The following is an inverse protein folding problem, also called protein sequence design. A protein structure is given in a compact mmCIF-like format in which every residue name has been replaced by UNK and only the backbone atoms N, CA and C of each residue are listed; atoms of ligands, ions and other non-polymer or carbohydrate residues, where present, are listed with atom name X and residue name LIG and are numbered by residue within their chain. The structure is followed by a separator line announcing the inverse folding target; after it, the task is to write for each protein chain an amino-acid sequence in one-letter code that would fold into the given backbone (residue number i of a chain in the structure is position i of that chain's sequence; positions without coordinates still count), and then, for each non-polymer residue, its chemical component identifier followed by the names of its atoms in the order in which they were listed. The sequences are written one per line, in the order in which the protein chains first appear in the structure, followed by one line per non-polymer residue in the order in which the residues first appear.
data_IF_748099082200
#
_entry.id   IF_748099082200
#
_cell.length_a   1.000
_cell.length_b   1.000
_cell.length_c   1.000
_cell.angle_alpha   90.00
_cell.angle_beta   90.00
_cell.angle_gamma   90.00
#
_symmetry.space_group_name_H-M   'P 1'
#
loop_
_entity.id
_entity.type
_entity.pdbx_description
1 polymer ?
#
# COMPACT_ATOMS: atom_id res chain seq x y z
N UNK A 1 17.87 5.76 -7.04
CA UNK A 1 17.88 5.72 -5.67
C UNK A 1 18.89 4.91 -4.74
N UNK A 2 19.62 5.89 -4.32
CA UNK A 2 20.85 5.42 -3.08
C UNK A 2 20.13 4.67 -1.83
N UNK A 3 21.13 3.77 -0.80
CA UNK A 3 20.59 3.57 -0.17
C UNK A 3 20.61 4.23 0.90
N UNK A 4 20.99 5.24 1.10
CA UNK A 4 20.84 6.17 2.03
C UNK A 4 19.73 7.09 1.64
N UNK A 5 19.42 7.44 0.70
CA UNK A 5 18.13 8.03 0.49
C UNK A 5 16.69 7.05 0.84
N UNK A 6 16.70 5.47 0.57
CA UNK A 6 16.60 4.03 0.69
C UNK A 6 16.07 4.68 2.61
N UNK A 7 17.43 4.70 3.20
CA UNK A 7 17.27 4.71 4.97
C UNK A 7 16.11 6.17 4.74
N UNK A 8 16.42 7.13 4.55
CA UNK A 8 15.89 8.16 4.71
C UNK A 8 14.26 8.29 4.35
N UNK A 9 14.22 8.00 3.55
CA UNK A 9 12.58 7.65 3.02
C UNK A 9 11.90 6.76 4.31
N UNK A 10 12.80 5.26 4.09
CA UNK A 10 11.80 4.77 5.39
C UNK A 10 11.93 4.99 6.71
N UNK A 11 12.83 6.15 7.08
CA UNK A 11 12.61 6.38 8.41
C UNK A 11 11.96 7.84 8.66
N UNK A 12 11.40 8.35 7.58
CA UNK A 12 10.10 9.45 7.50
C UNK A 12 8.76 8.81 7.72
N UNK A 13 8.84 7.16 7.62
CA UNK A 13 7.25 7.17 7.30
C UNK A 13 7.16 7.03 8.38
N UNK A 14 5.16 7.15 9.08
CA UNK A 14 4.86 7.10 10.73
C UNK A 14 5.36 5.61 11.48
N UNK A 15 6.18 6.02 12.77
CA UNK A 15 6.83 4.93 13.84
C UNK A 15 7.51 3.88 12.58
N UNK A 16 8.42 4.61 11.80
CA UNK A 16 9.71 3.77 11.12
C UNK A 16 10.72 3.89 12.65
N UNK A 17 11.44 2.91 13.27
CA UNK A 17 12.41 2.53 13.33
C UNK A 17 13.83 1.74 12.67
N UNK A 18 15.17 2.13 12.75
CA UNK A 18 16.25 1.75 12.49
C UNK A 18 16.82 0.22 13.86
N UNK A 19 16.72 -0.73 13.28
CA UNK A 19 17.48 -1.74 14.26
C UNK A 19 18.54 -2.71 12.91
N UNK A 20 19.67 -3.25 13.92
CA UNK A 20 20.86 -3.91 13.27
C UNK A 20 20.88 -5.22 13.97
N UNK A 21 20.27 -6.58 13.74
CA UNK A 21 19.60 -7.42 14.38
C UNK A 21 21.15 -8.10 13.98
N UNK A 22 21.20 -8.15 12.30
CA UNK A 22 22.20 -8.94 11.99
C UNK A 22 23.56 -8.80 11.46
N UNK A 23 23.48 -7.53 12.34
CA UNK A 23 25.25 -7.02 12.66
C UNK A 23 25.48 -6.03 11.48
N UNK A 24 26.27 -4.85 11.62
CA UNK A 24 27.22 -3.79 10.73
C UNK A 24 26.82 -4.09 8.92
N UNK A 25 25.95 -3.29 8.48
CA UNK A 25 25.52 -3.11 7.19
C UNK A 25 24.33 -3.97 6.59
N UNK A 26 23.60 -4.20 7.53
CA UNK A 26 22.20 -4.54 7.18
C UNK A 26 20.87 -4.06 8.59
N UNK A 27 20.66 -2.86 8.20
CA UNK A 27 19.95 -2.39 8.75
C UNK A 27 18.48 -2.80 8.21
N UNK A 28 17.66 -2.65 9.11
CA UNK A 28 16.24 -3.36 9.20
C UNK A 28 15.26 -2.24 9.79
N UNK A 29 14.32 -2.33 8.39
CA UNK A 29 12.95 -0.76 9.17
C UNK A 29 11.86 -1.74 9.44
N UNK A 30 11.69 -1.23 10.69
CA UNK A 30 10.67 -1.90 11.28
C UNK A 30 9.41 -0.56 11.78
N UNK A 31 8.10 -0.70 11.24
CA UNK A 31 6.89 -0.28 11.56
C UNK A 31 5.78 -0.87 12.72
N UNK A 32 5.39 -0.09 14.02
CA UNK A 32 4.60 -0.90 14.63
C UNK A 32 5.42 -2.70 15.68
N UNK A 33 6.49 -2.34 15.57
CA UNK A 33 7.01 -3.77 15.58
C UNK A 33 7.44 -4.78 15.07
N UNK A 34 6.87 -4.42 13.56
CA UNK A 34 7.07 -5.62 12.17
C UNK A 34 7.65 -4.97 11.38
N UNK A 35 9.14 -5.53 10.77
CA UNK A 35 10.09 -5.46 9.88
C UNK A 35 8.94 -5.39 8.87
N UNK A 36 9.35 -4.15 7.97
CA UNK A 36 8.55 -3.79 6.33
C UNK A 36 10.11 -3.90 5.36
N UNK A 37 11.19 -3.25 5.70
CA UNK A 37 12.03 -3.26 5.02
C UNK A 37 13.11 -3.39 5.33
N UNK A 38 14.36 -4.10 4.56
CA UNK A 38 15.71 -4.39 4.85
C UNK A 38 16.86 -4.12 3.80
N UNK A 39 17.82 -3.45 4.05
CA UNK A 39 18.58 -2.88 3.42
C UNK A 39 20.28 -4.18 3.18
N UNK A 40 20.29 -4.29 1.99
CA UNK A 40 21.62 -5.50 2.46
C UNK A 40 22.57 -4.58 1.79
N UNK A 41 24.02 -4.01 2.03
CA UNK A 41 24.82 -3.78 1.24
C UNK A 41 25.18 -3.99 0.61
N UNK A 42 26.03 -3.68 -0.54
CA UNK A 42 27.18 -4.15 -1.69
C UNK A 42 27.80 -4.75 -1.46
N UNK A 43 28.04 -6.05 -1.94
CA UNK A 43 29.23 -6.86 -1.82
C UNK A 43 30.13 -7.14 -2.83
N UNK A 44 31.45 -7.38 -3.19
CA UNK A 44 32.35 -7.86 -4.12
C UNK A 44 31.49 -8.53 -5.13
N UNK A 45 30.52 -9.13 -5.34
CA UNK A 45 29.60 -9.83 -6.24
C UNK A 45 28.49 -9.29 -6.45
N UNK A 46 27.65 -8.18 -5.69
CA UNK A 46 26.48 -7.43 -6.07
C UNK A 46 26.04 -6.49 -5.27
N UNK A 47 25.32 -5.62 -6.21
CA UNK A 47 25.30 -4.70 -6.04
C UNK A 47 23.85 -4.19 -4.31
N UNK A 48 24.17 -2.86 -4.03
CA UNK A 48 23.00 -2.90 -3.15
C UNK A 48 21.83 -3.37 -3.44
N UNK A 49 21.01 -4.37 -2.03
CA UNK A 49 20.15 -4.50 -2.54
C UNK A 49 18.56 -4.05 -1.15
N UNK A 50 17.51 -3.90 -1.30
CA UNK A 50 16.70 -3.88 -0.95
C UNK A 50 15.16 -4.66 -0.70
N UNK A 51 15.30 -5.16 0.39
CA UNK A 51 13.92 -6.48 0.17
C UNK A 51 12.80 -5.61 1.06
N UNK A 52 11.91 -5.69 0.35
CA UNK A 52 10.42 -5.32 0.75
C UNK A 52 9.38 -6.43 0.79
N UNK A 53 8.26 -6.47 1.91
CA UNK A 53 6.81 -7.06 1.09
C UNK A 53 6.30 -6.46 0.38
N UNK A 54 5.94 -7.04 0.14
CA UNK A 54 4.80 -7.23 -1.93
C UNK A 54 3.24 -7.57 -1.32
N UNK A 55 2.40 -7.53 -2.06
CA UNK A 55 0.88 -8.25 -2.34
C UNK A 55 1.32 -9.32 -3.22
N UNK A 56 1.19 -10.67 -2.90
CA UNK A 56 0.85 -11.62 -4.29
C UNK A 56 1.46 -11.40 -5.71
N UNK A 57 0.24 -10.37 -5.89
CA UNK A 57 -0.73 -10.11 -7.43
C UNK A 57 0.41 -8.97 -7.71
N UNK A 58 0.93 -7.80 -6.41
CA UNK A 58 1.75 -6.85 -7.56
C UNK A 58 3.05 -7.63 -7.39
N UNK A 59 3.55 -8.25 -6.99
CA UNK A 59 4.68 -8.88 -6.86
C UNK A 59 5.39 -9.82 -8.08
N UNK A 60 4.21 -10.34 -8.81
CA UNK A 60 4.21 -10.75 -10.13
C UNK A 60 3.76 -10.02 -11.16
N UNK A 61 3.38 -8.79 -10.70
CA UNK A 61 3.63 -7.59 -11.96
C UNK A 61 5.29 -6.88 -11.95
N UNK A 62 5.55 -7.03 -10.84
CA UNK A 62 7.04 -6.43 -10.74
C UNK A 62 8.27 -6.74 -11.45
N UNK A 63 8.10 -8.54 -11.15
CA UNK A 63 8.60 -9.25 -11.78
C UNK A 63 9.19 -9.10 -13.17
N UNK A 64 7.15 -9.00 -14.07
CA UNK A 64 7.70 -8.60 -15.50
C UNK A 64 8.10 -7.22 -15.65
N UNK A 65 7.86 -6.53 -15.01
CA UNK A 65 8.12 -5.06 -15.39
C UNK A 65 9.57 -4.76 -15.00
N UNK A 66 10.22 -5.43 -14.07
CA UNK A 66 11.56 -5.12 -13.92
C UNK A 66 12.29 -6.08 -13.60
N UNK A 67 13.30 -6.66 -14.27
CA UNK A 67 14.52 -7.49 -14.33
C UNK A 67 14.97 -7.54 -13.43
N UNK A 68 15.39 -6.16 -12.47
CA UNK A 68 15.73 -6.15 -11.08
C UNK A 68 14.95 -6.48 -9.81
N UNK A 69 14.00 -6.76 -9.79
CA UNK A 69 13.20 -7.58 -8.71
C UNK A 69 13.26 -8.66 -8.83
N UNK A 70 13.13 -9.45 -8.22
CA UNK A 70 13.73 -11.18 -7.65
C UNK A 70 12.93 -11.44 -6.32
N UNK A 71 12.53 -13.09 -6.39
CA UNK A 71 11.97 -13.30 -5.19
C UNK A 71 13.02 -13.51 -4.39
N UNK A 72 12.65 -12.50 -2.89
CA UNK A 72 13.32 -12.68 -1.78
C UNK A 72 13.79 -13.55 -1.00
N UNK A 73 14.64 -13.87 -0.30
CA UNK A 73 14.82 -14.84 0.61
C UNK A 73 14.15 -15.19 1.74
N UNK A 74 12.88 -14.16 1.89
CA UNK A 74 12.57 -14.41 2.95
C UNK A 74 11.14 -15.77 3.09
N UNK A 75 10.21 -15.65 4.09
CA UNK A 75 9.15 -16.58 3.86
C UNK A 75 7.78 -15.97 2.99
N UNK A 76 7.48 -16.66 2.19
CA UNK A 76 6.70 -16.62 0.82
C UNK A 76 5.52 -17.12 1.08
N UNK A 77 4.74 -16.27 2.07
CA UNK A 77 3.05 -16.14 2.51
C UNK A 77 2.00 -16.67 1.08
N UNK A 78 1.11 -16.86 1.23
CA UNK A 78 0.13 -16.87 -0.11
C UNK A 78 -0.87 -15.66 -0.34
N UNK A 79 -0.36 -14.75 1.07
CA UNK A 79 -1.15 -13.38 0.65
C UNK A 79 0.23 -12.30 0.85
N UNK A 80 1.51 -12.69 0.73
CA UNK A 80 2.21 -11.74 1.17
C UNK A 80 3.55 -12.20 0.46
N UNK A 81 4.43 -11.71 0.17
CA UNK A 81 6.08 -12.02 -1.04
C UNK A 81 7.05 -11.23 0.05
N UNK A 82 7.96 -11.62 0.00
CA UNK A 82 9.47 -11.12 -0.39
C UNK A 82 10.03 -10.98 -1.43
N UNK A 83 10.39 -9.54 -1.72
CA UNK A 83 10.93 -8.95 -3.09
C UNK A 83 12.24 -8.34 -2.68
N UNK A 84 13.27 -8.81 -3.61
CA UNK A 84 14.30 -8.36 -3.53
C UNK A 84 14.58 -7.37 -4.56
N UNK A 85 14.67 -5.81 -4.58
CA UNK A 85 15.43 -5.07 -5.57
C UNK A 85 16.32 -5.04 -5.45
N UNK A 86 17.24 -5.09 -6.40
CA UNK A 86 18.71 -4.59 -6.81
C UNK A 86 18.61 -3.21 -7.12
N UNK A 87 19.48 -2.42 -6.54
CA UNK A 87 19.68 -0.71 -6.64
C UNK A 87 20.37 -1.08 -7.18
N UNK A 88 20.33 -1.36 -8.48
CA UNK A 88 21.48 -1.01 -9.68
C UNK A 88 20.98 0.11 -10.51
N UNK A 89 20.69 1.23 -10.60
CA UNK A 89 19.57 2.30 -11.19
C UNK A 89 18.97 1.79 -12.70
N UNK A 90 18.30 0.50 -12.43
CA UNK A 90 17.31 0.09 -13.73
C UNK A 90 16.11 0.24 -13.23
N UNK A 91 15.35 0.45 -11.89
CA UNK A 91 14.17 0.98 -10.93
C UNK A 91 13.77 2.34 -10.93
N UNK A 92 13.00 2.69 -11.66
CA UNK A 92 13.20 4.67 -11.09
C UNK A 92 13.16 4.57 -9.50
N UNK A 93 13.21 5.76 -9.07
CA UNK A 93 13.61 6.26 -7.88
C UNK A 93 11.85 5.98 -7.07
N UNK A 94 11.01 6.52 -8.03
CA UNK A 94 9.75 6.71 -7.56
C UNK A 94 8.84 5.29 -7.00
N UNK A 95 9.51 4.30 -8.29
CA UNK A 95 9.12 3.19 -7.71
C UNK A 95 9.58 2.49 -6.78
N UNK A 96 10.81 2.29 -6.56
CA UNK A 96 11.57 2.05 -5.18
C UNK A 96 10.92 2.41 -3.97
N UNK A 97 10.45 3.90 -4.31
CA UNK A 97 9.62 4.96 -3.18
C UNK A 97 8.27 4.15 -2.76
N UNK A 98 7.61 3.34 -3.92
CA UNK A 98 6.09 3.05 -3.98
C UNK A 98 6.37 1.61 -3.54
N UNK A 99 7.33 1.08 -3.79
CA UNK A 99 7.38 -0.32 -3.21
C UNK A 99 7.50 -0.24 -1.46
N UNK A 100 8.43 0.57 -0.99
CA UNK A 100 8.54 1.06 0.40
C UNK A 100 7.20 1.23 1.11
N UNK A 101 6.36 2.53 0.40
CA UNK A 101 5.27 2.97 1.27
C UNK A 101 4.33 1.84 1.17
N UNK A 102 4.32 0.86 -0.17
CA UNK A 102 3.54 -0.39 -0.25
C UNK A 102 3.58 -1.57 0.81
N UNK A 103 5.25 -1.89 1.28
CA UNK A 103 5.62 -2.30 2.19
C UNK A 103 5.06 -2.38 4.08
N UNK A 104 5.05 -0.66 3.95
CA UNK A 104 4.77 -0.34 5.08
C UNK A 104 3.03 0.06 5.42
N UNK A 105 2.53 0.10 4.25
CA UNK A 105 0.83 -0.69 4.43
C UNK A 105 0.43 -2.29 4.67
N UNK A 106 1.08 -2.91 3.97
CA UNK A 106 1.16 -4.27 4.41
C UNK A 106 1.76 -4.42 5.70
N UNK A 107 2.13 -4.23 6.03
CA UNK A 107 2.77 -4.26 7.82
C UNK A 107 1.81 -3.39 8.87
N UNK A 108 0.99 -2.26 8.53
CA UNK A 108 0.11 -1.38 9.29
C UNK A 108 -1.13 -2.30 9.35
N UNK A 109 -1.61 -3.13 7.88
CA UNK A 109 -3.02 -3.61 7.54
C UNK A 109 -2.35 -4.63 8.78
N UNK A 110 -1.86 -5.53 9.00
CA UNK A 110 -1.29 -6.62 10.13
C UNK A 110 -1.46 -5.90 11.26
N UNK A 111 -1.50 -5.01 11.71
CA UNK A 111 -1.54 -4.25 13.24
C UNK A 111 -3.27 -4.57 13.63
N UNK A 112 -3.63 -4.36 14.94
CA UNK A 112 -4.69 -4.30 15.91
C UNK A 112 -5.36 -2.91 15.37
N UNK A 113 -6.22 -2.72 15.20
CA UNK A 113 -7.33 -1.93 14.70
C UNK A 113 -7.09 -0.34 15.12
N UNK A 114 -6.68 -0.03 16.42
CA UNK A 114 -6.21 0.88 17.12
C UNK A 114 -5.05 1.67 16.69
N UNK A 115 -4.08 0.59 16.61
CA UNK A 115 -2.42 1.24 16.19
C UNK A 115 -2.83 1.59 14.65
N UNK A 116 -3.44 0.76 13.58
CA UNK A 116 -3.38 0.46 11.79
C UNK A 116 -4.36 1.84 11.22
N UNK A 117 -5.14 2.32 12.42
CA UNK A 117 -6.24 3.59 12.49
C UNK A 117 -5.28 4.88 12.55
N UNK A 118 -4.31 4.60 13.63
CA UNK A 118 -3.70 5.97 14.23
C UNK A 118 -2.22 6.28 12.85
N UNK A 119 -1.61 4.76 12.66
CA UNK A 119 -0.85 4.99 11.71
C UNK A 119 -1.29 5.41 10.32
N UNK A 120 -2.52 5.14 9.80
CA UNK A 120 -2.78 5.68 8.55
C UNK A 120 -3.45 7.01 8.86
N UNK A 121 -3.61 8.00 9.70
CA UNK A 121 -3.97 8.57 10.17
C UNK A 121 -2.84 9.49 9.66
N UNK A 122 -1.56 9.42 10.20
CA UNK A 122 -0.23 10.41 10.15
C UNK A 122 0.33 10.11 9.07
N UNK A 123 0.05 8.74 8.30
CA UNK A 123 0.61 8.95 6.73
C UNK A 123 -0.29 9.69 5.92
N UNK A 124 -1.57 9.87 6.29
CA UNK A 124 -2.24 10.94 5.31
C UNK A 124 -1.72 12.36 5.81
N UNK A 125 -1.58 12.67 6.55
CA UNK A 125 -0.93 13.77 7.04
C UNK A 125 0.27 14.42 7.02
N UNK A 126 1.15 13.09 6.55
CA UNK A 126 2.15 13.30 6.03
C UNK A 126 2.18 13.32 4.19
N UNK A 127 1.59 12.98 3.73
CA UNK A 127 1.54 13.14 2.33
C UNK A 127 0.54 14.35 2.10
N UNK A 128 0.10 15.55 2.78
CA UNK A 128 -0.51 16.59 2.43
C UNK A 128 0.17 17.76 3.08
N UNK A 129 1.46 18.34 2.59
CA UNK A 129 1.84 18.81 3.38
C UNK A 129 1.63 20.60 3.67
N UNK A 130 0.11 20.60 3.05
CA UNK A 130 -0.67 22.16 2.47
C UNK A 130 -1.74 21.57 3.29
N UNK A 131 -2.58 22.09 3.99
CA UNK A 131 -2.97 23.46 4.43
C UNK A 131 -2.93 24.20 5.57
N UNK A 132 -2.67 23.66 7.23
CA UNK A 132 -3.40 24.78 8.12
C UNK A 132 -1.76 25.55 8.81
N UNK A 133 -2.32 26.67 8.74
CA UNK A 133 -1.74 27.50 9.66
C UNK A 133 -0.87 28.73 9.39
N UNK A 134 -1.23 29.34 8.53
CA UNK A 134 -1.01 30.63 9.13
C UNK A 134 -1.68 31.11 9.77
N UNK A 135 -1.46 32.09 11.34
CA UNK A 135 -1.93 32.63 12.29
C UNK A 135 -2.03 34.34 11.58
N UNK A 136 -3.36 34.32 11.40
CA UNK A 136 -3.30 35.72 10.72
C UNK A 136 -4.46 36.17 10.01
N UNK A 137 -5.18 36.58 10.33
CA UNK A 137 -6.72 37.53 9.94
C UNK A 137 -7.87 36.66 9.74
N UNK A 138 -8.52 36.46 11.09
CA UNK A 138 -10.19 37.03 10.96
C UNK A 138 -10.21 38.49 11.52
N UNK A 139 -9.76 39.16 11.64
CA UNK A 139 -10.66 40.94 11.51
C UNK A 139 -12.17 40.73 11.58
N UNK A 140 -12.25 41.11 12.46
CA UNK A 140 -13.25 41.69 13.06
C UNK A 140 -14.25 42.65 12.18
N UNK A 141 -15.20 42.20 11.38
CA UNK A 141 -15.94 43.35 10.59
C UNK A 141 -17.13 42.83 10.80
N UNK A 142 -18.15 43.52 11.04
CA UNK A 142 -19.48 43.61 11.94
C UNK A 142 -20.68 43.79 11.05
N UNK A 143 -21.98 43.20 11.11
CA UNK A 143 -22.83 42.39 10.46
C UNK A 143 -23.59 43.62 9.76
N UNK A 144 -23.98 43.52 8.53
CA UNK A 144 -24.89 44.73 8.15
C UNK A 144 -25.36 44.07 6.75
N UNK A 145 -26.70 43.30 6.25
CA UNK A 145 -27.81 43.55 5.74
C UNK A 145 -27.45 42.89 3.87
N UNK A 146 -27.53 42.10 3.62
CA UNK A 146 -28.62 41.50 2.97
C UNK A 146 -29.37 40.34 2.59
N UNK A 147 -30.64 40.90 2.78
CA UNK A 147 -31.86 39.46 2.87
C UNK A 147 -32.04 39.36 1.22
N UNK A 148 -32.10 38.33 0.36
CA UNK A 148 -33.49 37.97 -0.66
C UNK A 148 -33.79 36.74 -0.33
N UNK A 149 -35.01 36.31 -0.28
CA UNK A 149 -35.88 35.03 0.11
C UNK A 149 -36.21 34.58 -1.13
N UNK A 150 -36.56 33.17 -0.79
CA UNK A 150 -37.55 32.21 -1.32
C UNK A 150 -36.95 31.10 -3.14
N UNK A 151 -37.20 30.39 -3.30
CA UNK A 151 -38.05 29.37 -3.22
C UNK A 151 -38.10 27.73 -2.84
N UNK A 152 -38.64 27.14 -2.48
CA UNK A 152 -39.10 25.85 -2.19
C UNK A 152 -39.84 25.47 -3.26
N UNK A 153 -40.08 24.40 -3.96
CA UNK A 153 -40.36 23.52 -4.81
C UNK A 153 -39.59 22.14 -5.12
N UNK A 154 -40.93 21.05 -4.24
CA UNK A 154 -40.65 19.55 -4.63
C UNK A 154 -42.12 19.68 -5.15
N UNK A 155 -42.36 18.61 -6.02
CA UNK A 155 -42.88 17.69 -6.05
C UNK A 155 -42.77 16.53 -7.09
N UNK A 156 -42.66 15.08 -6.84
CA UNK A 156 -43.44 13.94 -6.45
C UNK A 156 -43.47 12.80 -7.65
N UNK A 157 -43.08 11.96 -7.27
CA UNK A 157 -43.67 10.57 -7.52
C UNK A 157 -43.85 10.11 -8.96
N UNK A 158 -43.00 9.12 -8.93
CA UNK A 158 -44.33 7.73 -9.99
C UNK A 158 -43.92 7.56 -11.60
N UNK A 159 -43.22 6.08 -11.60
CA UNK A 159 -43.66 5.01 -12.64
C UNK A 159 -42.71 3.95 -12.52
N UNK A 160 -43.01 2.59 -11.66
CA UNK A 160 -43.81 1.20 -12.31
C UNK A 160 -43.83 0.68 -13.10
N UNK A 161 -42.61 -0.26 -13.71
CA UNK A 161 -42.88 -1.72 -13.70
C UNK A 161 -43.01 -2.08 -15.76
N UNK A 162 -43.39 -3.23 -16.08
CA UNK A 162 -42.90 -3.98 -15.56
C UNK A 162 -42.20 -5.55 -16.10
N UNK A 163 -42.05 -6.68 -16.47
CA UNK A 163 -40.76 -7.45 -16.17
C UNK A 163 -41.03 -8.63 -17.57
N UNK A 164 -40.22 -10.14 -17.18
CA UNK A 164 -39.70 -10.66 -17.48
C UNK A 164 -38.67 -10.87 -18.51
N UNK A 165 -37.54 -12.26 -18.53
CA UNK A 165 -38.14 -13.77 -18.80
C UNK A 165 -37.50 -14.94 -18.77
N UNK A 166 -37.81 -15.70 -18.21
CA UNK A 166 -37.80 -16.79 -17.97
C UNK A 166 -36.69 -17.90 -18.92
N UNK A 167 -35.47 -18.78 -18.03
CA UNK A 167 -35.91 -19.50 -19.14
C UNK A 167 -33.84 -20.29 -18.07
N UNK A 168 -33.77 -21.34 -17.93
CA UNK A 168 -34.79 -23.05 -17.69
C UNK A 168 -33.44 -23.76 -16.86
N UNK A 169 -34.63 -24.83 -16.28
CA UNK A 169 -33.95 -25.35 -15.29
C UNK A 169 -33.57 -27.13 -15.54
N UNK A 170 -32.83 -27.82 -14.73
CA UNK A 170 -32.64 -28.77 -14.79
C UNK A 170 -31.32 -29.46 -15.53
N UNK A 171 -30.58 -30.14 -15.41
CA UNK A 171 -30.36 -31.10 -13.92
C UNK A 171 -29.21 -32.43 -14.27
N UNK A 172 -28.65 -33.36 -14.14
CA UNK A 172 -27.73 -33.80 -12.97
C UNK A 172 -26.89 -34.57 -13.53
N UNK A 173 -25.93 -35.32 -12.33
CA UNK A 173 -25.55 -36.63 -11.73
C UNK A 173 -23.99 -36.84 -13.16
N UNK A 174 -22.95 -36.55 -11.78
CA UNK A 174 -22.03 -37.31 -11.04
C UNK A 174 -21.62 -38.52 -11.19
N UNK A 175 -19.95 -38.43 -10.97
CA UNK A 175 -19.09 -39.99 -10.75
C UNK A 175 -18.93 -40.97 -11.80
N UNK A 176 -17.85 -41.62 -12.03
CA UNK A 176 -16.89 -42.19 -11.13
C UNK A 176 -15.72 -42.41 -12.31
N UNK A 177 -14.41 -42.12 -11.14
CA UNK A 177 -13.44 -43.27 -11.61
C UNK A 177 -13.03 -44.36 -12.34
N UNK A 178 -11.50 -44.20 -13.02
CA UNK A 178 -11.14 -45.29 -12.75
C UNK A 178 -10.46 -45.91 -13.80
N UNK A 179 -9.08 -46.26 -13.89
CA UNK A 179 -8.21 -47.20 -14.84
C UNK A 179 -7.96 -47.66 -15.66
N UNK A 180 -7.03 -47.87 -16.96
CA UNK A 180 -5.86 -48.62 -16.41
C UNK A 180 -5.49 -48.46 -17.84
N UNK A 181 -4.00 -48.33 -17.48
CA UNK A 181 -2.83 -48.40 -19.02
C UNK A 181 -2.41 -49.63 -19.05
N UNK A 182 -2.26 -50.37 -20.16
CA UNK A 182 -1.62 -51.36 -20.16
C UNK A 182 -0.06 -51.95 -19.75
#
# INVERSE_FOLDING_TARGET
MNPDDVASYALDLPEAGEEEPWGPQRPVYKAGGKIFATLAAANASQPDRLSVKCESALALHLYEQYPAVRPGYGYQGPRWHWITVHLDGTVPDEEIAEMISHSWQCVVDGLPRTARDRLRRLHRDRAQPDCVAAPGSCADSDPEHARVPVGRTRPSKTTKAPPASKASRAGPHSVVCSRSMP
#
